data_IF_244866235000
#
_entry.id   IF_244866235000
#
_cell.length_a   1.000
_cell.length_b   1.000
_cell.length_c   1.000
_cell.angle_alpha   90.00
_cell.angle_beta   90.00
_cell.angle_gamma   90.00
#
_symmetry.space_group_name_H-M   'P 1'
#
loop_
_entity.id
_entity.type
_entity.pdbx_description
1 polymer ?
#
# COMPACT_ATOMS: atom_id res chain seq x y z
N UNK A 1 15.37 7.00 -26.89
CA UNK A 1 13.80 7.89 -26.58
C UNK A 1 13.83 8.18 -24.85
N UNK A 2 13.09 8.54 -24.74
CA UNK A 2 12.65 8.68 -23.03
C UNK A 2 11.89 7.50 -22.16
N UNK A 3 12.30 6.96 -21.47
CA UNK A 3 12.09 5.90 -20.54
C UNK A 3 10.47 5.53 -20.41
N UNK A 4 9.61 4.34 -20.65
CA UNK A 4 8.03 4.27 -20.69
C UNK A 4 8.20 3.49 -19.11
N UNK A 5 7.29 4.13 -18.23
CA UNK A 5 6.95 3.88 -16.93
C UNK A 5 5.38 2.59 -17.22
N UNK A 6 5.74 1.72 -16.25
CA UNK A 6 5.13 0.61 -16.10
C UNK A 6 3.78 0.97 -14.60
N UNK A 7 4.52 1.82 -13.91
CA UNK A 7 4.00 2.02 -12.92
C UNK A 7 2.51 3.42 -12.54
N UNK A 8 1.59 2.78 -12.10
CA UNK A 8 0.76 4.33 -11.63
C UNK A 8 1.18 5.25 -11.42
N UNK A 9 0.49 6.64 -11.29
CA UNK A 9 0.95 7.77 -10.84
C UNK A 9 0.70 7.72 -9.15
N UNK A 10 -0.52 7.00 -8.75
CA UNK A 10 -0.63 6.82 -6.86
C UNK A 10 -0.82 5.30 -6.67
N UNK A 11 -0.12 5.07 -5.29
CA UNK A 11 -0.23 3.57 -4.75
C UNK A 11 -0.77 4.21 -3.47
N UNK A 12 -1.02 3.01 -2.37
CA UNK A 12 -1.55 3.21 -0.96
C UNK A 12 -0.88 2.01 -0.37
N UNK A 13 -0.50 2.50 0.83
CA UNK A 13 0.65 1.71 1.91
C UNK A 13 -0.06 1.68 2.91
N UNK A 14 0.52 0.63 3.49
CA UNK A 14 -0.24 0.82 5.12
C UNK A 14 0.90 1.36 6.23
N UNK A 15 0.46 2.13 7.42
CA UNK A 15 1.25 2.70 7.96
C UNK A 15 2.41 1.85 8.79
N UNK A 16 3.79 2.24 9.46
CA UNK A 16 4.51 0.98 9.95
C UNK A 16 4.67 -0.31 9.97
N UNK A 17 4.33 -0.14 8.58
CA UNK A 17 4.14 -1.82 7.63
C UNK A 17 5.31 -1.72 6.40
N UNK A 18 5.90 -2.48 6.23
CA UNK A 18 6.74 -3.20 5.37
C UNK A 18 5.88 -3.17 3.67
N UNK A 19 6.83 -2.47 2.98
CA UNK A 19 6.15 -2.20 1.38
C UNK A 19 6.98 -2.30 0.60
N UNK A 20 6.86 -2.76 -0.36
CA UNK A 20 7.49 -2.58 -1.89
C UNK A 20 6.79 -2.54 -2.72
N UNK A 21 7.50 -1.23 -3.80
CA UNK A 21 6.48 -0.77 -5.12
C UNK A 21 7.70 -0.67 -6.38
N UNK A 22 7.19 -1.29 -7.65
CA UNK A 22 8.49 -1.62 -8.51
C UNK A 22 8.12 -0.25 -9.06
N UNK A 23 9.54 0.86 -9.48
CA UNK A 23 9.21 1.90 -10.11
C UNK A 23 10.05 1.78 -11.67
N UNK A 24 10.24 0.53 -11.95
CA UNK A 24 10.53 0.18 -13.01
C UNK A 24 10.50 1.13 -14.00
N UNK A 25 11.14 0.99 -15.26
CA UNK A 25 11.05 1.61 -16.56
C UNK A 25 11.68 0.96 -17.50
N UNK A 26 11.47 1.34 -18.50
CA UNK A 26 11.63 0.59 -19.76
C UNK A 26 12.47 1.51 -20.85
N UNK A 27 13.78 1.39 -21.40
CA UNK A 27 14.04 2.60 -21.99
C UNK A 27 13.99 1.70 -23.54
N UNK A 28 13.28 2.29 -24.71
CA UNK A 28 13.70 1.27 -25.61
C UNK A 28 14.67 1.40 -26.65
N UNK A 29 15.95 2.43 -26.62
CA UNK A 29 16.72 2.33 -27.09
C UNK A 29 17.51 1.45 -26.68
N UNK A 30 17.54 0.32 -25.22
CA UNK A 30 18.43 -0.40 -24.64
C UNK A 30 19.36 0.24 -23.44
N UNK A 31 19.18 1.21 -23.57
CA UNK A 31 19.87 1.86 -22.55
C UNK A 31 20.24 1.95 -21.31
N UNK A 32 21.19 2.48 -20.51
CA UNK A 32 21.15 1.77 -18.66
C UNK A 32 20.46 2.56 -18.23
N UNK A 33 19.61 2.27 -17.29
CA UNK A 33 18.91 2.95 -16.31
C UNK A 33 19.79 2.90 -14.53
N UNK A 34 19.68 4.44 -13.83
CA UNK A 34 19.48 4.42 -12.60
C UNK A 34 18.82 4.90 -11.92
N UNK A 35 18.52 4.85 -11.05
CA UNK A 35 17.06 5.71 -10.47
C UNK A 35 17.85 6.07 -8.90
N UNK A 36 17.19 7.16 -8.26
CA UNK A 36 17.53 7.88 -7.03
C UNK A 36 15.93 8.80 -6.78
N UNK A 37 15.73 9.16 -5.12
CA UNK A 37 15.32 9.97 -5.35
C UNK A 37 15.93 11.11 -5.68
N UNK A 38 14.60 12.30 -5.64
CA UNK A 38 15.22 13.55 -5.91
C UNK A 38 13.87 14.47 -5.78
N UNK A 39 14.22 15.93 -6.19
CA UNK A 39 13.23 17.12 -5.30
C UNK A 39 12.34 16.86 -6.37
N UNK A 40 11.18 16.68 -6.00
CA UNK A 40 10.02 17.15 -6.59
C UNK A 40 9.65 18.65 -7.38
N UNK A 41 9.29 19.47 -8.01
CA UNK A 41 9.76 21.11 -8.62
C UNK A 41 7.65 21.18 -8.34
N UNK A 42 7.75 23.12 -7.70
CA UNK A 42 6.43 23.23 -8.01
C UNK A 42 6.28 23.51 -8.97
N UNK A 43 5.15 22.98 -9.55
CA UNK A 43 4.32 23.19 -10.99
C UNK A 43 2.62 24.03 -10.64
N UNK A 44 2.53 23.70 -9.42
CA UNK A 44 1.24 24.32 -9.19
C UNK A 44 1.06 24.33 -7.83
N UNK A 45 -0.34 24.47 -7.38
CA UNK A 45 -0.68 25.63 -6.00
C UNK A 45 -2.54 24.92 -6.33
N UNK A 46 -2.52 25.09 -4.65
CA UNK A 46 -3.98 24.25 -4.48
C UNK A 46 -5.67 25.72 -5.05
N UNK A 47 -4.87 26.85 -5.59
CA UNK A 47 -5.65 27.83 -5.90
C UNK A 47 -5.54 27.47 -7.60
N UNK A 48 -4.64 26.83 -8.55
CA UNK A 48 -4.78 26.90 -9.72
C UNK A 48 -3.46 25.38 -9.59
N UNK A 49 -4.80 24.27 -9.74
CA UNK A 49 -3.99 22.80 -9.46
C UNK A 49 -3.72 22.66 -10.67
N UNK A 50 -3.77 23.14 -12.02
CA UNK A 50 -3.64 23.22 -13.70
C UNK A 50 -3.36 23.71 -14.40
N UNK A 51 -2.02 25.11 -13.93
CA UNK A 51 -1.75 25.80 -14.85
C UNK A 51 -2.06 25.90 -16.05
N UNK A 52 -2.67 26.86 -17.10
CA UNK A 52 -2.68 26.46 -18.55
C UNK A 52 -1.06 26.51 -19.08
N UNK A 53 0.32 27.13 -18.32
CA UNK A 53 1.29 27.01 -18.92
C UNK A 53 2.11 26.66 -17.63
N UNK A 54 3.38 25.79 -17.60
CA UNK A 54 4.40 25.74 -16.73
C UNK A 54 5.05 26.80 -16.36
N UNK A 55 5.49 27.18 -15.76
CA UNK A 55 6.52 28.15 -15.24
C UNK A 55 7.82 27.97 -15.41
N UNK A 56 7.98 28.98 -15.96
CA UNK A 56 9.85 29.48 -16.86
C UNK A 56 10.42 28.71 -15.59
N UNK A 57 11.76 28.43 -15.98
CA UNK A 57 13.12 27.93 -15.30
C UNK A 57 13.51 29.31 -14.70
N UNK A 58 13.96 29.31 -13.57
CA UNK A 58 14.25 28.25 -12.82
C UNK A 58 13.35 27.43 -11.39
N UNK A 59 13.44 26.27 -11.75
CA UNK A 59 11.78 25.67 -11.23
C UNK A 59 12.76 25.04 -9.88
N UNK A 60 11.76 25.81 -9.02
CA UNK A 60 12.17 25.16 -7.25
C UNK A 60 11.21 24.00 -6.72
N UNK A 61 12.21 23.23 -5.65
CA UNK A 61 11.37 22.37 -5.09
C UNK A 61 10.59 22.69 -4.15
N UNK A 62 9.24 21.87 -4.17
CA UNK A 62 8.45 21.59 -3.17
C UNK A 62 8.97 21.78 -1.76
N UNK A 63 8.42 22.43 -0.69
CA UNK A 63 8.59 22.65 0.39
C UNK A 63 8.37 21.47 1.34
N UNK A 64 9.30 20.48 1.78
CA UNK A 64 9.34 19.71 2.26
C UNK A 64 8.75 19.94 3.97
N UNK A 65 8.56 18.98 4.44
CA UNK A 65 8.25 19.18 6.01
C UNK A 65 9.02 18.18 6.47
N UNK A 66 9.72 18.68 7.64
CA UNK A 66 11.00 18.03 8.46
C UNK A 66 10.04 16.63 8.86
N UNK A 67 11.12 15.49 9.03
CA UNK A 67 12.30 15.36 8.52
C UNK A 67 12.32 14.90 7.27
N UNK A 68 11.03 14.93 6.55
CA UNK A 68 11.29 14.35 4.78
C UNK A 68 12.02 15.28 4.32
N UNK A 69 12.34 15.02 2.94
CA UNK A 69 13.38 15.82 1.74
C UNK A 69 13.04 14.90 0.37
N UNK A 70 13.39 15.56 -0.43
CA UNK A 70 13.52 14.78 -1.68
C UNK A 70 14.17 14.04 -1.87
N UNK A 71 15.38 13.76 -1.22
CA UNK A 71 16.62 12.28 -0.95
C UNK A 71 15.43 12.08 -0.16
N UNK A 72 14.70 11.64 0.83
CA UNK A 72 14.17 10.89 1.88
C UNK A 72 12.76 11.13 2.15
N UNK A 73 11.70 11.31 1.18
CA UNK A 73 10.64 11.64 0.49
C UNK A 73 9.85 11.05 1.30
N UNK A 74 10.17 9.73 2.55
CA UNK A 74 9.10 9.01 3.60
C UNK A 74 9.92 8.94 4.61
N UNK A 75 11.71 9.69 4.53
CA UNK A 75 11.93 9.52 5.73
C UNK A 75 13.05 7.98 5.49
N UNK A 76 13.72 7.55 6.32
CA UNK A 76 15.28 6.70 6.50
C UNK A 76 14.81 5.49 6.09
N UNK A 77 13.89 5.55 6.59
CA UNK A 77 13.44 3.92 6.42
C UNK A 77 12.82 3.51 5.39
N UNK A 78 12.64 3.92 4.11
CA UNK A 78 12.62 4.03 2.47
C UNK A 78 13.20 4.69 1.98
N UNK A 79 13.38 2.80 1.34
CA UNK A 79 14.82 3.68 0.19
C UNK A 79 14.59 2.83 -1.71
N UNK A 80 15.44 3.25 -2.44
CA UNK A 80 14.74 3.08 -4.00
C UNK A 80 16.84 2.21 -4.37
N UNK A 81 16.57 1.31 -4.76
CA UNK A 81 17.53 0.47 -5.37
C UNK A 81 17.93 1.17 -6.67
N UNK A 82 19.20 1.61 -7.22
CA UNK A 82 19.50 2.10 -7.85
C UNK A 82 19.41 1.53 -9.38
N UNK A 83 19.51 0.35 -9.73
CA UNK A 83 19.60 -0.57 -10.33
C UNK A 83 18.28 -0.83 -11.29
N UNK A 84 17.44 -1.63 -10.08
CA UNK A 84 16.09 -2.12 -10.52
C UNK A 84 15.11 -1.20 -10.13
N UNK A 85 14.85 -0.14 -9.73
CA UNK A 85 13.89 1.34 -8.86
C UNK A 85 13.01 0.60 -8.54
N UNK A 86 13.40 -0.50 -7.73
CA UNK A 86 12.61 -0.89 -6.49
C UNK A 86 12.41 -0.20 -5.28
N UNK A 87 11.50 0.97 -4.90
CA UNK A 87 11.01 1.19 -3.95
C UNK A 87 10.70 0.29 -2.34
N UNK A 88 11.31 0.31 -1.62
CA UNK A 88 11.00 -0.33 -0.10
C UNK A 88 11.91 0.16 0.86
N UNK A 89 10.73 -0.37 2.00
CA UNK A 89 11.00 -0.25 3.24
C UNK A 89 9.79 -0.10 3.94
N UNK A 90 10.03 0.30 5.26
CA UNK A 90 8.69 0.72 6.19
C UNK A 90 8.21 1.93 6.09
N UNK A 91 7.03 2.23 5.89
CA UNK A 91 5.94 3.43 5.61
C UNK A 91 5.99 4.13 6.71
N UNK A 92 6.05 5.13 6.91
CA UNK A 92 5.84 6.24 8.45
C UNK A 92 4.79 6.16 8.95
N UNK A 93 4.62 6.16 10.25
CA UNK A 93 3.26 6.44 10.97
C UNK A 93 2.78 7.42 10.78
N UNK A 94 2.68 8.39 10.48
CA UNK A 94 2.13 9.65 9.85
C UNK A 94 0.74 9.72 8.59
N UNK A 95 -0.13 9.28 9.14
CA UNK A 95 -1.12 9.19 7.71
C UNK A 95 -1.29 10.35 6.71
N UNK A 96 -1.22 10.05 5.90
CA UNK A 96 -1.07 11.16 4.30
C UNK A 96 -1.15 10.81 3.38
N UNK A 97 -0.60 12.19 1.96
CA UNK A 97 -0.43 12.16 1.05
C UNK A 97 1.64 12.06 0.89
N UNK A 98 2.17 11.26 0.61
CA UNK A 98 3.51 11.41 0.62
C UNK A 98 4.03 11.64 -1.22
N UNK A 99 4.52 12.85 -1.72
CA UNK A 99 5.38 13.27 -2.76
C UNK A 99 6.65 12.65 -2.85
N UNK A 100 6.65 11.82 -3.45
CA UNK A 100 8.10 11.26 -4.30
C UNK A 100 8.27 11.50 -5.51
N UNK A 101 9.16 12.17 -5.86
CA UNK A 101 10.03 12.06 -7.28
C UNK A 101 10.99 11.04 -7.30
N UNK A 102 11.27 10.58 -8.47
CA UNK A 102 12.23 9.91 -9.25
C UNK A 102 13.12 10.63 -9.84
N UNK A 103 14.62 10.57 -9.52
CA UNK A 103 15.09 11.07 -10.88
C UNK A 103 15.33 9.50 -11.62
N UNK A 104 15.69 9.30 -12.98
CA UNK A 104 15.63 8.66 -14.02
C UNK A 104 16.94 8.63 -14.97
N UNK A 105 18.18 8.22 -14.53
CA UNK A 105 19.57 8.22 -15.18
C UNK A 105 19.68 7.49 -16.52
N UNK A 106 19.80 8.00 -17.57
CA UNK A 106 19.98 7.27 -18.99
C UNK A 106 21.44 7.25 -19.44
N UNK A 107 21.91 6.48 -19.09
CA UNK A 107 23.55 6.05 -19.55
C UNK A 107 23.76 5.09 -20.68
N UNK A 108 24.38 5.44 -22.24
CA UNK A 108 24.83 4.89 -22.96
C UNK A 108 26.14 4.64 -23.11
N UNK A 109 26.59 3.45 -23.53
CA UNK A 109 28.35 2.78 -23.29
C UNK A 109 29.13 3.75 -21.65
N UNK A 110 28.37 4.29 -20.84
CA UNK A 110 28.55 4.47 -19.49
C UNK A 110 28.43 5.99 -19.10
N UNK A 111 28.04 6.95 -20.23
CA UNK A 111 28.04 8.56 -20.77
C UNK A 111 26.37 8.58 -20.16
N UNK A 112 26.31 9.43 -19.57
CA UNK A 112 25.20 10.14 -19.31
C UNK A 112 24.66 10.62 -20.31
N UNK A 113 23.58 10.64 -20.57
CA UNK A 113 22.67 11.43 -22.47
C UNK A 113 21.51 11.80 -21.51
N UNK A 114 20.61 11.47 -20.51
CA UNK A 114 19.35 12.22 -20.45
C UNK A 114 19.56 11.86 -18.62
N UNK A 115 18.38 13.15 -18.17
CA UNK A 115 17.74 12.89 -16.99
C UNK A 115 16.36 12.99 -17.04
N UNK A 116 15.55 12.47 -16.33
CA UNK A 116 14.45 11.99 -16.77
C UNK A 116 13.73 12.16 -14.95
N UNK A 117 12.37 13.36 -15.11
CA UNK A 117 12.15 13.00 -13.41
C UNK A 117 10.45 12.08 -13.38
N UNK A 118 10.24 11.35 -12.88
CA UNK A 118 8.61 10.62 -12.71
C UNK A 118 8.00 11.28 -10.96
N UNK A 119 7.02 11.92 -11.08
CA UNK A 119 6.70 11.81 -9.91
C UNK A 119 5.60 10.30 -9.24
N UNK A 120 5.67 10.40 -8.14
CA UNK A 120 4.30 9.11 -7.75
C UNK A 120 3.62 10.08 -6.22
N UNK A 121 2.60 9.63 -6.21
CA UNK A 121 1.82 9.82 -4.96
C UNK A 121 1.79 8.25 -4.35
N UNK A 122 1.99 8.61 -2.95
CA UNK A 122 1.48 7.46 -2.07
C UNK A 122 0.98 7.89 -0.76
N UNK A 123 -0.10 7.45 -0.93
CA UNK A 123 -1.00 7.54 0.35
C UNK A 123 -0.61 6.21 1.39
N UNK A 124 -0.31 6.70 2.59
CA UNK A 124 -0.21 5.98 3.94
C UNK A 124 -1.17 6.32 5.00
N UNK A 125 -2.18 5.20 4.55
CA UNK A 125 -3.25 5.13 5.88
C UNK A 125 -3.08 4.14 6.62
N UNK A 126 -4.42 3.76 7.90
CA UNK A 126 -4.31 3.45 8.79
C UNK A 126 -4.77 1.94 8.06
N UNK A 127 -3.88 0.76 8.23
CA UNK A 127 -4.68 -0.42 7.53
C UNK A 127 -4.53 -1.44 8.77
N UNK A 128 -5.84 -1.20 9.89
CA UNK A 128 -5.89 -2.23 10.35
C UNK A 128 -6.54 -3.90 9.75
N UNK A 129 -5.29 -4.77 9.78
CA UNK A 129 -5.56 -6.33 8.93
C UNK A 129 -6.76 -6.16 9.57
N UNK A 130 -7.40 -7.08 8.68
CA UNK A 130 -8.60 -7.99 9.77
C UNK A 130 -8.14 -9.60 10.43
N UNK A 131 -8.88 -9.74 11.18
CA UNK A 131 -7.73 -11.14 12.37
C UNK A 131 -9.23 -11.73 12.02
N UNK A 132 -9.04 -13.36 12.20
CA UNK A 132 -9.70 -13.85 12.19
C UNK A 132 -9.26 -14.79 13.96
N UNK A 133 -9.97 -14.45 14.88
CA UNK A 133 -9.57 -16.10 16.06
C UNK A 133 -10.86 -16.35 17.18
N UNK A 134 -10.67 -17.85 16.60
CA UNK A 134 -11.86 -18.18 17.25
C UNK A 134 -11.51 -18.21 18.96
N UNK A 135 -12.58 -18.18 19.52
CA UNK A 135 -11.96 -18.82 20.82
C UNK A 135 -11.55 -20.14 21.00
N UNK A 136 -10.65 -20.69 21.76
CA UNK A 136 -10.40 -22.45 21.64
C UNK A 136 -11.71 -22.93 22.14
N UNK A 137 -12.18 -23.65 21.82
CA UNK A 137 -13.00 -24.83 22.61
C UNK A 137 -14.24 -24.68 23.23
N UNK A 138 -15.01 -24.06 22.52
CA UNK A 138 -16.30 -24.49 23.50
C UNK A 138 -16.87 -25.90 23.44
N UNK A 139 -16.77 -26.44 24.63
CA UNK A 139 -17.30 -27.53 24.58
C UNK A 139 -18.55 -27.40 25.81
N UNK A 140 -19.81 -27.51 25.24
CA UNK A 140 -20.80 -26.99 25.41
C UNK A 140 -21.53 -28.29 26.57
N UNK A 141 -22.29 -28.31 27.43
CA UNK A 141 -22.98 -29.79 27.89
C UNK A 141 -24.12 -29.73 27.82
N UNK A 142 -24.59 -28.32 27.65
CA UNK A 142 -26.04 -28.21 27.71
C UNK A 142 -27.08 -27.69 26.44
N UNK A 143 -27.01 -28.98 25.69
CA UNK A 143 -27.62 -29.16 24.26
C UNK A 143 -26.43 -28.66 23.04
N UNK A 144 -26.75 -28.60 21.80
CA UNK A 144 -26.10 -28.36 20.78
C UNK A 144 -26.12 -27.34 20.21
N UNK A 145 -26.18 -26.09 20.96
CA UNK A 145 -25.94 -24.73 20.29
C UNK A 145 -24.65 -23.82 20.81
N UNK A 146 -24.22 -23.40 20.04
CA UNK A 146 -22.50 -23.08 20.24
C UNK A 146 -22.82 -21.48 19.84
N UNK A 147 -22.47 -20.79 20.20
CA UNK A 147 -22.08 -18.91 20.11
C UNK A 147 -20.82 -18.98 19.81
N UNK A 148 -20.77 -18.40 18.50
CA UNK A 148 -19.61 -18.05 17.65
C UNK A 148 -19.00 -16.47 18.34
N UNK A 149 -17.63 -15.90 18.11
CA UNK A 149 -17.60 -14.74 18.34
C UNK A 149 -15.69 -14.91 17.80
N UNK A 150 -15.34 -13.67 17.26
CA UNK A 150 -13.84 -13.18 16.87
C UNK A 150 -13.60 -12.20 18.11
N UNK A 151 -12.57 -13.25 18.59
CA UNK A 151 -11.69 -12.75 19.56
C UNK A 151 -11.28 -11.61 19.40
N UNK A 152 -10.67 -11.53 18.24
CA UNK A 152 -10.24 -9.79 17.85
C UNK A 152 -11.34 -8.67 17.85
N UNK A 153 -10.59 -7.43 18.06
CA UNK A 153 -11.63 -6.41 17.41
C UNK A 153 -11.49 -6.13 15.89
N UNK A 154 -12.27 -5.99 15.11
CA UNK A 154 -12.27 -5.61 13.35
C UNK A 154 -12.62 -3.99 13.37
N UNK A 155 -11.85 -3.60 11.99
CA UNK A 155 -11.98 -2.31 11.93
C UNK A 155 -13.90 -2.09 11.66
N UNK A 156 -14.71 -0.93 11.86
CA UNK A 156 -15.96 -0.80 11.52
C UNK A 156 -15.98 -0.96 10.18
N UNK A 157 -17.38 -2.28 9.28
CA UNK A 157 -17.07 -2.54 8.33
C UNK A 157 -16.36 -3.76 7.96
N UNK A 158 -16.09 -4.27 8.71
CA UNK A 158 -15.80 -6.03 8.68
C UNK A 158 -16.77 -6.58 8.56
N UNK A 159 -16.91 -7.53 7.18
CA UNK A 159 -17.55 -8.09 6.65
C UNK A 159 -16.97 -9.87 7.14
N UNK A 160 -18.00 -10.82 7.60
CA UNK A 160 -18.19 -11.89 8.06
C UNK A 160 -17.97 -13.00 7.68
N UNK A 161 -17.97 -14.34 7.11
CA UNK A 161 -18.03 -15.80 6.87
C UNK A 161 -17.94 -16.63 7.56
N UNK A 162 -18.30 -17.29 8.58
CA UNK A 162 -18.72 -18.65 9.77
C UNK A 162 -19.12 -19.96 8.27
N UNK A 163 -17.98 -20.72 9.15
CA UNK A 163 -19.10 -22.39 8.13
C UNK A 163 -18.82 -23.24 9.13
N UNK A 164 -19.70 -23.70 9.98
CA UNK A 164 -19.77 -24.20 11.13
C UNK A 164 -19.68 -25.29 10.94
N UNK A 165 -19.12 -26.18 9.90
CA UNK A 165 -18.46 -27.78 9.64
C UNK A 165 -19.70 -28.94 9.51
N UNK A 166 -20.99 -28.08 9.41
CA UNK A 166 -22.01 -29.43 9.64
C UNK A 166 -22.97 -29.26 8.15
N UNK A 167 -22.55 -29.72 6.96
CA UNK A 167 -22.98 -29.47 5.79
C UNK A 167 -24.58 -30.04 5.72
N UNK A 168 -25.00 -30.64 6.73
CA UNK A 168 -26.36 -31.11 7.02
C UNK A 168 -27.35 -29.90 7.04
N UNK A 169 -26.59 -29.04 7.69
CA UNK A 169 -28.25 -28.35 7.93
C UNK A 169 -28.38 -27.43 6.94
N UNK A 170 -27.67 -27.91 5.94
CA UNK A 170 -27.90 -26.98 4.11
C UNK A 170 -27.55 -25.74 4.29
N UNK A 171 -28.23 -24.29 3.94
CA UNK A 171 -27.87 -22.98 4.43
C UNK A 171 -27.45 -22.30 5.54
N UNK A 172 -28.03 -23.41 6.98
CA UNK A 172 -27.77 -22.64 8.16
C UNK A 172 -26.40 -22.95 8.23
N UNK A 173 -25.53 -24.15 7.50
CA UNK A 173 -24.13 -24.37 7.81
C UNK A 173 -23.22 -23.04 7.42
N UNK A 174 -24.00 -21.79 7.22
CA UNK A 174 -22.92 -20.67 7.23
C UNK A 174 -23.73 -19.67 7.83
N UNK A 175 -22.88 -18.17 8.61
CA UNK A 175 -23.51 -17.12 8.76
C UNK A 175 -22.58 -16.04 8.66
N UNK A 176 -23.00 -14.93 8.06
CA UNK A 176 -22.32 -13.24 7.45
C UNK A 176 -22.81 -12.75 8.96
N UNK A 177 -23.22 -13.22 9.86
CA UNK A 177 -22.99 -12.36 11.28
C UNK A 177 -21.83 -12.40 12.12
N UNK A 178 -21.49 -10.88 12.96
CA UNK A 178 -20.45 -11.13 13.48
C UNK A 178 -20.29 -11.53 14.79
N UNK A 179 -21.62 -12.29 15.57
CA UNK A 179 -21.80 -13.18 16.30
C UNK A 179 -22.73 -14.09 15.95
N UNK A 180 -22.51 -15.20 15.63
CA UNK A 180 -23.34 -15.80 15.13
C UNK A 180 -23.81 -16.97 16.46
N UNK A 181 -24.66 -18.22 16.41
CA UNK A 181 -25.12 -19.27 16.25
C UNK A 181 -25.41 -19.95 16.14
N UNK A 182 -24.82 -21.31 15.96
CA UNK A 182 -25.06 -22.75 14.99
C UNK A 182 -25.40 -23.79 16.17
N UNK A 183 -27.09 -24.30 15.98
CA UNK A 183 -27.07 -25.59 16.34
C UNK A 183 -26.89 -27.08 15.64
N UNK A 184 -26.02 -27.56 16.22
CA UNK A 184 -25.96 -29.02 16.05
C UNK A 184 -26.92 -29.64 16.13
N UNK A 185 -26.95 -31.09 14.98
CA UNK A 185 -28.33 -32.16 15.20
C UNK A 185 -27.48 -32.83 16.31
N UNK A 186 -26.18 -33.31 16.54
CA UNK A 186 -25.68 -34.50 17.62
C UNK A 186 -24.13 -34.03 17.55
N UNK A 187 -23.75 -35.01 18.69
CA UNK A 187 -22.38 -35.06 19.35
C UNK A 187 -21.41 -35.23 18.14
N UNK A 188 -20.62 -34.44 17.83
CA UNK A 188 -19.34 -34.87 17.20
C UNK A 188 -18.11 -33.76 17.38
N UNK A 189 -17.07 -33.36 15.64
CA UNK A 189 -16.02 -32.92 15.59
C UNK A 189 -16.49 -31.90 14.16
N UNK A 190 -16.70 -30.68 14.25
CA UNK A 190 -17.29 -30.32 13.34
C UNK A 190 -15.80 -29.23 13.00
#
# INVERSE_FOLDING_TARGET
SSPTFLINDTAVVCNDNFFQLSFQAIDPDGDSLSYSFCDAFLGADQGNPAPVSAAPPPYFPVPYQLPYSGTQPMGLGVTINPITGLISGTAPNTLGQYVICVCINEYRNGVLISSTRKELHIQVNDCDPLNAELNPQLVTCDGFTVNFSNNVSNPAGAEYLWIFGDPASGSLDTSILPTPSHTYTDTGIY
#
